data_IF_189499515236
#
_entry.id   IF_189499515236
#
_cell.length_a   1.000
_cell.length_b   1.000
_cell.length_c   1.000
_cell.angle_alpha   90.00
_cell.angle_beta   90.00
_cell.angle_gamma   90.00
#
_symmetry.space_group_name_H-M   'P 1'
#
loop_
_entity.id
_entity.type
_entity.pdbx_description
1 polymer ?
#
# COMPACT_ATOMS: atom_id res chain seq x y z
N UNK A 1 -25.30 -16.86 18.22
CA UNK A 1 -23.92 -16.46 17.57
C UNK A 1 -22.98 -16.36 19.04
N UNK A 2 -21.94 -17.25 19.27
CA UNK A 2 -20.61 -17.24 20.28
C UNK A 2 -20.25 -16.20 20.28
N UNK A 3 -20.27 -15.50 21.97
CA UNK A 3 -19.16 -14.08 22.04
C UNK A 3 -17.63 -14.88 21.45
N UNK A 4 -17.46 -13.81 20.52
CA UNK A 4 -16.19 -14.10 20.30
C UNK A 4 -15.07 -13.99 21.46
N UNK A 5 -14.48 -15.05 21.36
CA UNK A 5 -13.51 -14.95 22.79
C UNK A 5 -12.12 -13.93 21.98
N UNK A 6 -12.48 -12.80 22.52
CA UNK A 6 -11.30 -11.69 22.62
C UNK A 6 -9.92 -12.16 23.31
N UNK A 7 -8.60 -12.16 22.26
CA UNK A 7 -7.46 -12.53 22.75
C UNK A 7 -6.90 -11.61 23.15
N UNK A 8 -5.91 -10.92 24.20
CA UNK A 8 -4.71 -10.20 24.15
C UNK A 8 -3.70 -10.35 23.03
N UNK A 9 -3.35 -9.32 22.68
CA UNK A 9 -1.93 -9.94 21.93
C UNK A 9 -0.69 -9.80 22.81
N UNK A 10 0.14 -11.32 22.70
CA UNK A 10 1.28 -11.22 23.53
C UNK A 10 2.13 -10.32 22.41
N UNK A 11 2.13 -9.09 23.01
CA UNK A 11 3.13 -7.98 22.88
C UNK A 11 4.31 -8.27 23.08
N UNK A 12 5.16 -8.65 21.86
CA UNK A 12 6.68 -8.88 21.87
C UNK A 12 7.20 -7.82 22.19
N UNK A 13 8.42 -7.23 24.00
CA UNK A 13 7.94 -6.68 24.22
C UNK A 13 8.71 -5.20 24.68
N UNK A 14 9.33 -5.26 23.36
CA UNK A 14 10.28 -4.16 22.72
C UNK A 14 9.80 -2.98 21.96
N UNK A 15 9.00 -3.57 20.37
CA UNK A 15 8.86 -2.53 19.28
C UNK A 15 7.57 -1.62 19.28
N UNK A 16 6.68 -2.14 19.81
CA UNK A 16 5.48 -1.47 19.65
C UNK A 16 5.24 -0.20 20.49
N UNK A 17 5.87 -0.69 21.69
CA UNK A 17 5.96 0.61 23.11
C UNK A 17 5.63 2.44 23.50
N UNK A 18 5.95 2.67 21.63
CA UNK A 18 6.34 3.94 21.50
C UNK A 18 5.14 5.05 21.87
N UNK A 19 4.26 5.07 21.30
CA UNK A 19 2.75 5.58 21.25
C UNK A 19 1.65 4.69 22.54
N UNK A 20 2.19 3.71 22.60
CA UNK A 20 1.29 3.06 23.80
C UNK A 20 1.63 3.59 25.08
N UNK A 21 2.96 3.19 25.42
CA UNK A 21 3.60 3.96 26.47
C UNK A 21 3.01 5.76 26.54
N UNK A 22 3.09 6.54 25.60
CA UNK A 22 2.46 7.57 25.95
C UNK A 22 0.96 7.52 26.30
N UNK A 23 0.43 6.98 25.63
CA UNK A 23 -1.04 6.77 25.93
C UNK A 23 -1.25 6.40 27.32
N UNK A 24 -0.37 5.53 27.71
CA UNK A 24 -0.76 4.95 29.22
C UNK A 24 -0.07 6.53 30.30
N UNK A 25 1.00 6.71 29.90
CA UNK A 25 1.44 7.98 30.61
C UNK A 25 0.39 9.40 30.58
N UNK A 26 0.05 9.40 29.60
CA UNK A 26 -0.77 10.94 29.33
C UNK A 26 -2.32 10.47 30.11
N UNK A 27 -2.88 9.05 30.27
CA UNK A 27 -4.07 8.74 30.98
C UNK A 27 -3.86 8.82 32.50
N UNK A 28 -2.71 8.73 33.23
CA UNK A 28 -2.03 8.13 33.97
C UNK A 28 -1.81 9.94 34.97
N UNK A 29 -0.92 10.94 34.01
CA UNK A 29 -1.02 11.82 34.60
C UNK A 29 -2.22 12.76 34.22
N UNK A 30 -3.08 12.69 33.37
CA UNK A 30 -4.75 13.23 34.18
C UNK A 30 -5.45 12.77 34.88
N UNK A 31 -4.82 11.65 35.69
CA UNK A 31 -5.79 11.44 36.84
C UNK A 31 -6.50 10.20 36.84
N UNK A 32 -6.12 9.87 35.55
CA UNK A 32 -7.74 8.79 35.15
C UNK A 32 -7.40 7.40 35.87
N UNK A 33 -8.04 6.48 36.51
CA UNK A 33 -7.89 4.86 37.06
C UNK A 33 -8.40 4.44 36.06
N UNK A 34 -7.84 4.20 35.15
CA UNK A 34 -8.04 3.42 33.86
C UNK A 34 -6.49 3.18 32.93
N UNK A 35 -6.65 1.99 32.54
CA UNK A 35 -5.64 1.55 31.43
C UNK A 35 -6.43 1.28 29.83
N UNK A 36 -5.56 1.47 28.97
CA UNK A 36 -5.56 1.44 27.57
C UNK A 36 -5.41 -0.41 27.62
N UNK A 37 -6.54 -0.72 27.12
CA UNK A 37 -6.46 -2.33 27.21
C UNK A 37 -7.02 -2.65 25.44
N UNK A 38 -5.90 -3.33 25.01
CA UNK A 38 -5.49 -3.63 23.49
C UNK A 38 -5.92 -5.09 23.39
N UNK A 39 -6.69 -5.24 22.51
CA UNK A 39 -7.02 -6.11 21.91
C UNK A 39 -6.59 -6.13 19.63
N UNK A 40 -6.80 -7.10 19.35
CA UNK A 40 -7.05 -7.25 17.88
C UNK A 40 -7.03 -8.96 17.08
N UNK A 41 -7.21 -8.91 15.95
CA UNK A 41 -7.03 -10.40 15.37
C UNK A 41 -6.58 -9.38 13.79
N UNK A 42 -5.36 -10.68 13.65
CA UNK A 42 -4.90 -10.35 12.31
C UNK A 42 -5.86 -11.35 11.44
N UNK A 43 -6.63 -10.94 10.61
CA UNK A 43 -7.06 -11.73 9.22
C UNK A 43 -6.19 -11.54 8.42
N UNK A 44 -5.58 -12.84 8.32
CA UNK A 44 -4.68 -13.59 7.18
C UNK A 44 -3.31 -14.22 7.57
N UNK A 45 -2.42 -14.33 6.48
CA UNK A 45 -1.43 -15.00 6.54
C UNK A 45 -0.43 -13.95 7.59
N UNK A 46 0.53 -14.07 8.03
CA UNK A 46 1.39 -13.46 8.86
C UNK A 46 2.24 -12.48 8.11
N UNK A 47 2.33 -13.03 6.78
CA UNK A 47 3.45 -12.45 5.87
C UNK A 47 2.42 -11.61 5.19
N UNK A 48 1.15 -11.43 4.55
CA UNK A 48 0.32 -10.81 4.22
C UNK A 48 -1.33 -10.37 4.75
N UNK A 49 -0.94 -9.96 5.62
CA UNK A 49 -2.68 -10.43 6.55
C UNK A 49 -2.82 -9.22 6.89
N UNK A 50 -3.76 -8.81 6.24
CA UNK A 50 -4.93 -7.57 7.04
C UNK A 50 -4.64 -7.69 8.90
N UNK A 51 -4.50 -6.55 8.92
CA UNK A 51 -4.50 -6.54 10.67
C UNK A 51 -5.68 -5.85 11.43
N UNK A 52 -6.98 -5.91 11.90
CA UNK A 52 -7.89 -5.47 12.28
C UNK A 52 -7.29 -5.86 14.26
N UNK A 53 -6.82 -4.02 14.71
CA UNK A 53 -6.58 -4.00 15.92
C UNK A 53 -7.95 -2.65 16.38
N UNK A 54 -8.19 -3.67 17.75
CA UNK A 54 -8.77 -2.57 18.43
C UNK A 54 -8.39 -2.38 19.73
N UNK A 55 -8.29 -0.84 20.06
CA UNK A 55 -8.24 -0.43 20.75
C UNK A 55 -8.85 0.21 21.67
N UNK A 56 -8.77 -0.19 23.22
CA UNK A 56 -9.45 0.48 23.77
C UNK A 56 -9.68 0.93 25.35
N UNK A 57 -9.74 2.48 25.56
CA UNK A 57 -9.57 3.02 26.31
C UNK A 57 -10.84 3.19 27.64
N UNK A 58 -11.12 2.34 28.95
CA UNK A 58 -12.13 2.35 29.39
C UNK A 58 -12.75 3.88 30.07
N UNK A 59 -13.79 4.13 30.04
CA UNK A 59 -14.09 5.14 30.92
C UNK A 59 -13.56 5.09 32.60
N UNK A 60 -13.34 6.19 33.11
CA UNK A 60 -13.27 6.11 34.02
C UNK A 60 -14.29 6.97 35.11
N UNK A 61 -15.24 5.86 36.12
CA UNK A 61 -15.85 6.44 36.58
C UNK A 61 -16.27 7.70 37.63
N UNK A 62 -15.06 8.17 38.13
CA UNK A 62 -14.33 9.26 38.42
C UNK A 62 -14.36 10.20 37.70
N UNK A 63 -14.25 9.91 36.69
CA UNK A 63 -14.32 11.42 35.29
C UNK A 63 -15.27 11.38 34.68
N UNK A 64 -16.61 11.89 34.81
CA UNK A 64 -17.62 11.63 34.29
C UNK A 64 -17.86 12.32 32.45
N UNK A 65 -16.95 13.26 32.18
CA UNK A 65 -16.85 13.73 31.29
C UNK A 65 -15.50 13.05 30.31
N UNK A 66 -14.76 12.20 30.91
CA UNK A 66 -14.34 11.05 30.07
C UNK A 66 -14.91 9.88 29.41
N UNK A 67 -15.64 9.69 28.47
CA UNK A 67 -16.68 8.38 28.28
C UNK A 67 -16.03 7.21 28.12
N UNK A 68 -14.52 7.01 27.70
CA UNK A 68 -13.64 5.67 26.92
C UNK A 68 -13.64 6.39 25.68
N UNK A 69 -12.93 5.29 25.42
CA UNK A 69 -12.99 5.39 23.38
C UNK A 69 -12.40 3.78 23.67
N UNK A 70 -13.00 3.59 22.23
CA UNK A 70 -12.45 2.54 21.48
C UNK A 70 -12.41 3.31 20.02
N UNK A 71 -10.93 2.81 19.75
CA UNK A 71 -10.30 2.84 18.14
C UNK A 71 -10.26 1.71 17.73
N UNK A 72 -10.57 1.37 16.25
CA UNK A 72 -10.27 0.41 15.73
C UNK A 72 -9.63 1.00 14.07
N UNK A 73 -8.37 0.31 13.71
CA UNK A 73 -7.87 0.34 12.38
C UNK A 73 -7.61 -0.99 12.28
N UNK A 74 -7.34 -1.11 10.75
CA UNK A 74 -6.87 -1.79 9.50
C UNK A 74 -5.56 -1.16 9.02
N UNK A 75 -4.74 -2.10 8.92
CA UNK A 75 -3.32 -1.46 8.58
C UNK A 75 -2.87 -2.74 8.06
N UNK A 76 -1.66 -3.10 6.54
CA UNK A 76 -1.05 -4.71 6.60
C UNK A 76 -0.05 -4.45 7.91
N UNK A 77 -0.08 -5.53 8.40
CA UNK A 77 0.98 -6.08 9.56
C UNK A 77 0.03 -5.61 10.70
N UNK A 78 0.16 -6.42 11.75
CA UNK A 78 -0.21 -6.03 13.64
C UNK A 78 0.53 -4.73 13.75
N UNK A 79 1.77 -4.60 13.19
CA UNK A 79 2.60 -3.54 13.44
C UNK A 79 2.18 -2.29 13.73
N UNK A 80 1.48 -1.80 12.17
CA UNK A 80 0.92 -0.41 11.97
C UNK A 80 -0.43 -0.44 12.13
N UNK A 81 -1.23 -1.50 12.60
CA UNK A 81 -2.45 -1.45 13.39
C UNK A 81 -2.44 -0.76 14.44
N UNK A 82 -1.48 -1.24 15.05
CA UNK A 82 -1.50 -0.84 16.59
C UNK A 82 -1.06 0.40 16.83
N UNK A 83 0.22 0.65 15.84
CA UNK A 83 0.45 2.22 15.95
C UNK A 83 -0.27 3.07 15.50
N UNK A 84 -1.06 2.60 14.29
CA UNK A 84 -2.32 3.75 13.60
C UNK A 84 -3.58 4.15 14.94
N UNK A 85 -3.80 2.74 15.22
CA UNK A 85 -4.58 2.99 16.12
C UNK A 85 -4.22 3.74 17.61
N UNK A 86 -3.20 3.40 18.49
CA UNK A 86 -2.77 4.26 19.33
C UNK A 86 -2.29 5.75 19.04
N UNK A 87 -1.87 5.81 17.54
CA UNK A 87 -1.74 7.34 17.39
C UNK A 87 -3.30 7.91 17.64
N UNK A 88 -4.50 7.19 16.98
CA UNK A 88 -6.05 7.71 17.61
C UNK A 88 -6.49 7.68 18.86
N UNK A 89 -5.65 6.80 19.39
CA UNK A 89 -6.33 6.99 20.89
C UNK A 89 -5.65 7.82 21.66
N UNK A 90 -4.89 8.12 21.12
CA UNK A 90 -3.60 9.33 21.80
C UNK A 90 -4.96 10.70 21.61
N UNK A 91 -5.24 11.00 20.25
CA UNK A 91 -6.01 12.05 19.92
C UNK A 91 -7.55 12.27 20.77
N UNK A 92 -8.06 10.97 20.30
CA UNK A 92 -9.29 11.30 21.30
C UNK A 92 -9.66 11.04 22.73
N UNK A 93 -8.67 10.50 23.27
CA UNK A 93 -8.35 10.68 24.55
C UNK A 93 -7.96 12.30 25.05
N UNK A 94 -6.83 12.66 24.34
CA UNK A 94 -6.32 14.17 24.50
C UNK A 94 -7.93 14.68 24.51
N UNK A 95 -8.45 14.91 23.41
CA UNK A 95 -9.64 16.00 23.30
C UNK A 95 -10.19 15.78 24.63
N UNK A 96 -10.87 14.65 24.83
CA UNK A 96 -11.96 14.34 26.03
C UNK A 96 -11.10 14.67 27.07
N UNK A 97 -10.14 15.18 27.69
CA UNK A 97 -9.39 15.37 28.90
C UNK A 97 -8.25 16.35 28.38
N UNK A 98 -8.75 17.06 27.57
CA UNK A 98 -7.28 18.13 27.45
C UNK A 98 -7.02 19.67 28.71
N UNK A 99 -8.66 19.95 28.90
CA UNK A 99 -8.25 20.88 30.12
C UNK A 99 -7.49 20.11 31.69
N UNK A 100 -7.59 19.04 31.66
CA UNK A 100 -6.82 18.13 32.57
C UNK A 100 -5.22 18.01 32.16
N UNK A 101 -4.90 17.83 31.00
CA UNK A 101 -3.56 17.91 30.55
C UNK A 101 -2.82 19.12 30.54
N UNK A 102 -3.61 20.32 30.99
CA UNK A 102 -3.70 21.86 30.82
C UNK A 102 -2.36 22.66 31.09
N UNK A 103 -2.07 21.61 32.54
CA UNK A 103 -1.02 21.92 33.21
C UNK A 103 0.29 20.64 33.21
N UNK A 104 0.39 19.86 32.00
CA UNK A 104 1.34 18.76 31.92
C UNK A 104 1.77 18.94 30.65
N UNK A 105 3.21 18.52 30.51
CA UNK A 105 3.58 18.08 29.34
C UNK A 105 2.78 17.37 28.04
N UNK A 106 1.82 17.10 28.35
CA UNK A 106 1.07 16.52 27.48
C UNK A 106 -0.15 17.23 26.33
N UNK A 107 -0.12 18.34 27.31
CA UNK A 107 -1.22 19.34 26.55
C UNK A 107 -0.70 19.10 24.73
N UNK A 108 0.73 19.19 24.23
CA UNK A 108 0.92 19.21 23.16
C UNK A 108 1.29 17.84 22.28
N UNK A 109 1.18 17.03 22.98
CA UNK A 109 1.02 15.41 22.48
C UNK A 109 0.29 15.30 21.17
N UNK A 110 -0.84 15.71 20.75
CA UNK A 110 -1.54 16.01 19.40
C UNK A 110 -1.02 16.83 18.17
N UNK A 111 -0.20 17.82 18.87
CA UNK A 111 0.88 18.49 17.89
C UNK A 111 2.05 18.31 17.77
N UNK A 112 2.62 17.28 18.18
CA UNK A 112 3.76 16.76 17.93
C UNK A 112 3.68 15.31 17.54
N UNK A 113 2.54 14.79 17.36
CA UNK A 113 2.24 13.42 16.60
C UNK A 113 2.09 13.37 14.79
N UNK A 114 1.64 14.83 14.54
CA UNK A 114 0.73 14.91 13.46
C UNK A 114 1.47 15.30 12.26
N UNK A 115 2.54 16.29 12.13
CA UNK A 115 2.96 17.40 11.19
C UNK A 115 4.70 17.01 11.30
N UNK A 116 5.40 17.24 10.44
CA UNK A 116 7.06 17.37 10.18
C UNK A 116 7.14 19.06 10.22
N UNK A 117 5.83 19.59 9.59
CA UNK A 117 6.12 21.07 9.00
C UNK A 117 6.09 22.33 10.59
N UNK A 118 4.94 21.53 11.68
CA UNK A 118 5.14 22.12 12.69
C UNK A 118 5.84 21.57 13.57
N UNK A 119 6.41 20.92 14.14
CA UNK A 119 7.47 20.33 14.93
C UNK A 119 8.21 21.27 15.40
N UNK A 120 9.02 22.18 14.71
CA UNK A 120 10.42 23.04 15.02
C UNK A 120 9.27 24.16 15.67
N UNK A 121 8.17 24.69 15.05
CA UNK A 121 7.63 25.82 15.79
C UNK A 121 6.79 25.49 17.06
N UNK A 122 6.22 24.40 17.23
CA UNK A 122 5.63 23.51 18.38
C UNK A 122 7.16 23.49 19.58
N UNK A 123 8.09 23.24 18.80
CA UNK A 123 9.27 22.71 20.13
C UNK A 123 9.47 24.21 20.82
N UNK A 124 9.64 25.06 19.75
CA UNK A 124 9.83 26.84 20.23
C UNK A 124 8.67 27.21 21.33
N UNK A 125 7.18 26.56 21.43
CA UNK A 125 6.82 26.83 21.64
C UNK A 125 6.81 26.04 23.65
N UNK A 126 6.77 24.80 23.66
CA UNK A 126 7.15 24.08 24.27
C UNK A 126 8.66 24.22 25.26
N UNK A 127 9.30 25.14 24.60
CA UNK A 127 10.83 25.77 25.23
C UNK A 127 10.29 27.24 25.80
N UNK A 128 9.53 27.77 25.83
CA UNK A 128 8.96 28.98 26.16
C UNK A 128 8.16 28.97 27.22
N UNK A 129 7.06 28.11 27.28
CA UNK A 129 6.43 27.71 28.51
C UNK A 129 7.34 27.40 29.82
N UNK A 130 7.46 28.43 31.11
CA UNK A 130 7.95 27.93 31.99
C UNK A 130 7.44 27.23 32.76
N UNK A 131 7.57 25.53 32.46
CA UNK A 131 6.83 24.96 33.34
C UNK A 131 7.92 24.46 34.53
N UNK A 132 7.20 23.99 35.67
CA UNK A 132 8.13 23.87 36.65
C UNK A 132 9.06 22.77 36.74
N UNK A 133 8.76 22.02 35.48
CA UNK A 133 9.49 20.44 35.62
C UNK A 133 10.20 20.37 34.42
N UNK A 134 11.38 20.93 34.07
CA UNK A 134 12.00 20.70 32.93
C UNK A 134 12.69 19.47 32.17
N UNK A 135 13.43 18.51 33.22
CA UNK A 135 13.42 17.20 32.99
C UNK A 135 12.29 16.37 32.53
N UNK A 136 10.68 16.54 32.85
CA UNK A 136 9.69 15.85 32.58
C UNK A 136 9.14 16.46 30.88
N UNK A 137 9.82 18.07 31.12
CA UNK A 137 9.30 18.35 29.30
C UNK A 137 10.31 17.60 28.14
N UNK A 138 12.17 17.73 28.98
CA UNK A 138 13.19 16.52 27.93
C UNK A 138 12.46 15.38 28.24
N UNK A 139 11.65 14.68 28.37
CA UNK A 139 11.76 13.09 28.53
C UNK A 139 10.23 12.63 27.47
N UNK A 140 9.53 13.94 27.58
CA UNK A 140 8.26 13.43 26.61
C UNK A 140 8.86 14.27 25.33
N UNK A 141 8.95 14.85 24.82
CA UNK A 141 9.90 15.73 23.98
C UNK A 141 11.26 14.17 23.61
N UNK A 142 11.94 14.16 24.26
CA UNK A 142 12.71 12.59 23.90
C UNK A 142 12.11 11.07 23.57
N UNK A 143 10.70 11.38 23.92
CA UNK A 143 9.65 10.20 23.28
C UNK A 143 9.32 10.49 22.29
N UNK A 144 8.87 11.39 21.50
CA UNK A 144 7.90 12.15 20.79
C UNK A 144 8.88 11.98 19.79
N UNK A 145 10.22 12.46 19.90
CA UNK A 145 11.39 12.49 18.83
C UNK A 145 11.65 10.46 18.51
N UNK A 146 11.45 9.52 19.82
CA UNK A 146 12.02 8.73 19.73
C UNK A 146 11.00 7.50 18.87
N UNK A 147 9.36 8.22 19.25
CA UNK A 147 7.79 7.58 18.04
C UNK A 147 8.48 7.85 16.96
N UNK A 148 8.52 9.25 16.76
CA UNK A 148 8.41 9.96 15.41
C UNK A 148 10.04 8.88 14.70
N UNK A 149 11.03 8.87 15.34
CA UNK A 149 12.27 7.92 14.43
C UNK A 149 12.40 6.65 14.16
N UNK A 150 11.49 6.09 14.68
CA UNK A 150 10.71 4.79 14.72
C UNK A 150 9.57 4.74 13.70
N UNK A 151 8.81 5.59 13.53
CA UNK A 151 8.35 5.62 12.05
C UNK A 151 8.75 5.87 10.83
N UNK A 152 9.41 7.15 10.87
CA UNK A 152 10.75 7.28 9.81
C UNK A 152 11.42 6.22 9.40
N UNK A 153 11.90 5.55 10.28
CA UNK A 153 12.59 4.21 9.72
C UNK A 153 11.55 3.14 9.58
N UNK A 154 10.39 2.97 9.84
CA UNK A 154 9.58 2.18 9.22
C UNK A 154 9.03 2.81 7.91
N UNK A 155 8.82 4.14 7.64
CA UNK A 155 8.55 4.56 5.82
C UNK A 155 9.71 4.48 4.95
N UNK A 156 10.78 4.39 5.61
CA UNK A 156 11.82 4.23 5.04
C UNK A 156 12.15 3.15 4.42
N UNK A 157 11.63 1.51 4.77
CA UNK A 157 11.68 0.28 4.89
C UNK A 157 10.79 0.04 3.69
N UNK A 158 9.60 1.01 3.69
CA UNK A 158 8.20 0.96 2.93
C UNK A 158 8.40 1.62 2.17
N UNK A 159 9.27 2.73 1.64
CA UNK A 159 10.18 3.26 0.70
C UNK A 159 10.63 2.32 -0.87
N UNK A 160 11.36 1.23 0.41
CA UNK A 160 12.54 0.47 0.09
C UNK A 160 11.51 -0.58 -0.83
N UNK A 161 10.71 -1.43 -0.21
CA UNK A 161 10.01 -2.08 -0.67
C UNK A 161 9.36 -1.23 -2.05
N UNK A 162 8.78 -0.48 -2.00
CA UNK A 162 7.59 -0.04 -3.08
C UNK A 162 8.64 0.54 -4.00
N UNK A 163 10.22 0.57 -4.35
CA UNK A 163 11.29 0.63 -5.00
C UNK A 163 11.81 -0.28 -5.58
N UNK A 164 11.68 -1.25 -5.03
CA UNK A 164 12.10 -3.04 -5.31
C UNK A 164 10.66 -3.35 -6.20
N UNK A 165 9.26 -3.01 -5.99
CA UNK A 165 8.49 -3.35 -7.15
C UNK A 165 8.66 -2.78 -7.75
N UNK A 166 8.42 -1.49 -7.64
CA UNK A 166 8.92 -0.31 -9.09
C UNK A 166 9.88 -0.94 -10.13
N UNK A 167 10.99 -1.29 -9.71
CA UNK A 167 11.93 -2.11 -10.64
C UNK A 167 11.44 -3.53 -10.98
N UNK A 168 10.72 -4.07 -10.50
CA UNK A 168 10.47 -5.42 -11.04
C UNK A 168 8.99 -5.50 -12.06
N UNK A 169 8.16 -4.17 -12.13
CA UNK A 169 7.30 -3.67 -12.73
C UNK A 169 7.88 -3.11 -13.90
N UNK A 170 9.15 -2.54 -14.09
CA UNK A 170 10.10 -1.90 -14.63
C UNK A 170 10.41 -2.91 -15.60
N UNK A 171 11.24 -4.05 -14.90
CA UNK A 171 11.70 -5.43 -15.87
C UNK A 171 10.66 -5.92 -16.59
N UNK A 172 9.46 -6.62 -16.05
CA UNK A 172 8.18 -6.94 -17.10
C UNK A 172 7.81 -6.07 -18.20
N UNK A 173 7.44 -4.54 -18.25
CA UNK A 173 7.31 -3.89 -19.07
C UNK A 173 8.43 -3.85 -20.47
N UNK A 174 9.66 -3.82 -19.68
CA UNK A 174 10.67 -3.63 -20.64
C UNK A 174 10.37 -5.15 -21.04
N UNK A 175 10.21 -6.38 -20.71
CA UNK A 175 9.97 -7.78 -21.25
C UNK A 175 8.69 -7.62 -22.00
N UNK A 176 8.18 -7.54 -21.68
CA UNK A 176 6.64 -7.00 -22.82
C UNK A 176 6.95 -6.50 -23.91
N UNK A 177 7.65 -5.34 -23.66
CA UNK A 177 8.09 -4.16 -24.77
C UNK A 177 8.88 -5.31 -26.30
N UNK A 178 9.55 -6.07 -25.12
CA UNK A 178 10.55 -6.69 -26.50
C UNK A 178 9.22 -8.15 -26.97
N UNK A 179 8.99 -8.38 -26.21
CA UNK A 179 8.48 -9.13 -27.00
C UNK A 179 7.03 -9.24 -28.14
N UNK A 180 6.25 -7.91 -27.68
CA UNK A 180 5.96 -7.51 -28.29
C UNK A 180 6.68 -6.60 -30.23
N UNK A 181 7.50 -6.31 -29.60
CA UNK A 181 8.41 -6.12 -30.84
C UNK A 181 8.59 -7.20 -31.85
N UNK A 182 8.76 -8.12 -31.10
CA UNK A 182 8.89 -10.03 -32.11
C UNK A 182 7.71 -10.33 -32.43
N UNK A 183 6.70 -10.42 -31.83
CA UNK A 183 5.43 -10.08 -32.64
C UNK A 183 4.68 -9.00 -33.64
N UNK A 184 5.53 -8.15 -33.98
CA UNK A 184 5.29 -7.39 -34.75
C UNK A 184 6.14 -7.66 -36.62
N UNK A 185 7.16 -8.11 -35.57
CA UNK A 185 8.26 -8.52 -36.76
C UNK A 185 7.55 -9.85 -37.48
N UNK A 186 6.99 -10.79 -36.88
CA UNK A 186 6.33 -12.04 -37.08
C UNK A 186 5.49 -11.83 -37.82
N UNK A 187 4.28 -10.75 -37.68
CA UNK A 187 3.69 -10.40 -38.48
C UNK A 187 3.62 -9.96 -39.90
N UNK A 188 4.39 -9.28 -39.64
CA UNK A 188 4.80 -8.36 -40.57
C UNK A 188 5.74 -9.39 -41.75
N UNK A 189 6.24 -10.13 -41.64
CA UNK A 189 7.19 -11.07 -42.35
C UNK A 189 5.90 -12.06 -42.14
N UNK A 190 5.06 -12.31 -41.86
CA UNK A 190 3.99 -13.21 -42.20
C UNK A 190 3.24 -12.79 -43.27
N UNK A 191 2.86 -11.97 -43.44
CA UNK A 191 2.01 -11.17 -44.55
C UNK A 191 2.71 -10.63 -45.72
N UNK A 192 4.02 -10.81 -45.24
CA UNK A 192 5.17 -10.78 -46.65
C UNK A 192 5.09 -12.39 -47.75
N UNK A 193 4.82 -13.28 -46.54
CA UNK A 193 5.17 -14.56 -47.48
C UNK A 193 4.13 -14.84 -47.75
N UNK A 194 2.76 -14.92 -47.69
CA UNK A 194 1.44 -14.45 -47.80
C UNK A 194 1.23 -13.78 -48.92
N UNK A 195 1.76 -12.40 -49.32
CA UNK A 195 2.31 -12.16 -50.35
C UNK A 195 2.25 -12.32 -51.31
N UNK A 196 3.70 -12.76 -51.38
CA UNK A 196 4.31 -13.96 -52.13
C UNK A 196 3.68 -15.07 -52.78
N UNK A 197 3.46 -15.83 -51.98
CA UNK A 197 2.54 -16.90 -51.84
C UNK A 197 1.51 -17.15 -53.13
N UNK A 198 0.48 -15.42 -52.80
CA UNK A 198 -0.43 -15.12 -53.47
C UNK A 198 -0.15 -14.80 -55.17
N UNK A 199 1.01 -13.82 -54.97
CA UNK A 199 1.65 -13.59 -56.14
C UNK A 199 1.96 -15.11 -57.47
N UNK A 200 2.89 -16.04 -56.19
CA UNK A 200 3.22 -17.57 -57.21
C UNK A 200 2.40 -18.19 -57.79
N UNK A 201 1.17 -18.02 -57.06
CA UNK A 201 -0.25 -18.92 -56.98
C UNK A 201 -0.93 -18.25 -58.33
N UNK A 202 -1.01 -16.54 -58.77
CA UNK A 202 -1.49 -16.01 -59.70
C UNK A 202 -0.96 -16.23 -61.06
N UNK A 203 0.25 -16.26 -60.74
CA UNK A 203 1.20 -16.63 -61.99
C UNK A 203 1.23 -17.82 -62.62
N UNK A 204 1.00 -19.17 -61.38
CA UNK A 204 0.69 -20.56 -61.90
C UNK A 204 -0.65 -20.57 -62.61
N UNK A 205 -1.58 -19.05 -62.03
CA UNK A 205 -2.89 -19.43 -62.79
C UNK A 205 -2.83 -18.97 -64.31
N UNK A 206 -1.83 -17.68 -64.38
CA UNK A 206 -2.32 -17.36 -65.91
C UNK A 206 -1.02 -18.58 -66.94
N UNK A 207 -0.37 -18.78 -66.29
CA UNK A 207 0.50 -19.73 -67.04
C UNK A 207 -0.26 -20.89 -67.38
N UNK A 208 -1.31 -21.84 -66.77
CA UNK A 208 -1.93 -23.04 -66.91
C UNK A 208 -3.03 -22.76 -67.66
N UNK A 209 -3.46 -20.98 -67.47
CA UNK A 209 -4.56 -20.27 -68.59
C UNK A 209 -4.19 -20.53 -69.96
N UNK A 210 -2.75 -20.31 -69.91
CA UNK A 210 -2.06 -19.93 -71.53
C UNK A 210 -2.16 -20.89 -71.72
N UNK A 211 -1.93 -22.18 -71.21
CA UNK A 211 -1.38 -23.37 -71.83
C UNK A 211 -2.62 -24.33 -72.01
N UNK A 212 -3.85 -24.20 -71.62
CA UNK A 212 -5.32 -24.82 -71.76
C UNK A 212 -5.93 -23.96 -73.20
N UNK A 213 -5.46 -22.29 -73.00
CA UNK A 213 -6.04 -22.16 -74.48
C UNK A 213 -4.78 -22.45 -75.81
N UNK A 214 -3.69 -22.46 -75.60
CA UNK A 214 -3.08 -22.93 -76.50
C UNK A 214 -3.28 -24.55 -77.18
N UNK A 215 -3.60 -24.89 -75.96
CA UNK A 215 -3.96 -26.55 -76.53
C UNK A 215 -5.56 -26.59 -77.27
N UNK A 216 -6.28 -25.65 -76.94
CA UNK A 216 -7.74 -25.30 -77.53
C UNK A 216 -7.83 -24.63 -78.72
N UNK A 217 -6.73 -24.30 -78.85
CA UNK A 217 -6.66 -23.73 -80.15
C UNK A 217 -5.63 -24.83 -80.97
N UNK A 218 -4.56 -25.48 -80.96
CA UNK A 218 -4.13 -26.39 -81.50
C UNK A 218 -5.53 -27.98 -81.80
N UNK A 219 -6.25 -28.29 -81.22
CA UNK A 219 -7.36 -28.99 -81.14
C UNK A 219 -8.17 -28.30 -82.33
N UNK A 220 -8.52 -27.07 -82.66
CA UNK A 220 -9.48 -26.21 -83.04
C UNK A 220 -8.71 -26.77 -84.51
N UNK A 221 -7.79 -25.96 -84.79
CA UNK A 221 -6.21 -26.21 -85.91
C UNK A 221 -6.62 -27.76 -86.27
N UNK A 222 -6.80 -28.74 -85.79
CA UNK A 222 -6.35 -30.41 -86.34
C UNK A 222 -7.69 -30.34 -86.26
N UNK A 223 -8.71 -30.09 -85.87
CA UNK A 223 -10.39 -30.55 -86.54
C UNK A 223 -10.98 -29.54 -87.94
N UNK A 224 -10.41 -28.73 -87.96
CA UNK A 224 -10.39 -27.64 -89.22
C UNK A 224 -9.55 -28.27 -90.44
N UNK A 225 -8.30 -28.81 -90.20
CA UNK A 225 -7.80 -29.68 -90.95
C UNK A 225 -8.59 -30.70 -91.61
N UNK A 226 -8.39 -31.80 -90.39
CA UNK A 226 -9.14 -32.69 -90.82
C UNK A 226 -10.99 -32.67 -91.41
N UNK A 227 -11.48 -31.94 -91.67
CA UNK A 227 -12.36 -31.21 -92.42
C UNK A 227 -12.45 -31.06 -93.24
N UNK A 228 -11.26 -30.68 -93.77
CA UNK A 228 -10.98 -30.35 -95.39
C UNK A 228 -10.25 -31.32 -96.49
N UNK A 229 -10.15 -32.22 -95.63
CA UNK A 229 -9.40 -33.38 -96.46
C UNK A 229 -11.00 -34.46 -96.48
#
# INVERSE_FOLDING_TARGET
>A
MKPQEWRPFKISTASYRGFLTLLDEMIERAGLDTKAVYQGEVQGSEEDGQALVTLRVRADPMVPEFKGTIVQDREEGTANAIQTAAREAIRWVHAEIAERLEDTPYRYLPQALFTPKHFAENLRRYHRDALAEPEEQLRVAARCIHAMDRELHHRDQEVGLLRKEMEELQKKLDQLSKEKTILVQEVMTGSLRQHEMEEEMEEQHKTSKIHCDDLARRKKKTIAARNKA
#
